data_IF_885185941938
#
_entry.id   IF_885185941938
#
_cell.length_a   1.000
_cell.length_b   1.000
_cell.length_c   1.000
_cell.angle_alpha   90.00
_cell.angle_beta   90.00
_cell.angle_gamma   90.00
#
_symmetry.space_group_name_H-M   'P 1'
#
loop_
_entity.id
_entity.type
_entity.pdbx_description
1 polymer ?
#
# COMPACT_ATOMS: atom_id res chain seq x y z
N UNK A 1 -10.27 7.50 -8.09
CA UNK A 1 -10.61 6.73 -8.91
C UNK A 1 -9.76 5.12 -7.96
N UNK A 2 -10.39 3.86 -8.40
CA UNK A 2 -10.08 2.52 -7.91
C UNK A 2 -10.04 1.82 -9.35
N UNK A 3 -8.66 0.88 -8.61
CA UNK A 3 -8.27 -0.15 -10.40
C UNK A 3 -8.54 -2.03 -9.26
N UNK A 4 -9.31 -2.44 -10.03
CA UNK A 4 -9.98 -3.26 -9.14
C UNK A 4 -8.93 -4.53 -9.38
N UNK A 5 -8.68 -5.69 -8.50
CA UNK A 5 -7.61 -6.80 -8.40
C UNK A 5 -8.04 -7.30 -10.31
N UNK A 6 -6.48 -7.56 -10.86
CA UNK A 6 -7.03 -8.34 -11.66
C UNK A 6 -7.22 -7.85 -12.93
N UNK A 7 -7.41 -5.76 -12.99
CA UNK A 7 -7.85 -5.44 -14.15
C UNK A 7 -6.68 -4.95 -15.10
N UNK A 8 -6.46 -4.93 -16.15
CA UNK A 8 -5.73 -4.48 -17.17
C UNK A 8 -6.12 -3.07 -17.62
N UNK A 9 -5.32 -1.93 -17.55
CA UNK A 9 -5.51 -1.00 -18.54
C UNK A 9 -4.58 -0.86 -19.31
N UNK A 10 -5.45 -0.93 -20.78
CA UNK A 10 -3.90 -0.77 -22.14
C UNK A 10 -3.88 0.76 -21.76
N UNK A 11 -2.59 0.45 -22.31
CA UNK A 11 -1.78 2.08 -22.79
C UNK A 11 -2.50 3.41 -23.29
N UNK A 12 -1.94 4.13 -22.96
CA UNK A 12 -2.64 5.71 -22.56
C UNK A 12 -3.70 5.97 -22.71
N UNK A 13 -4.49 5.09 -21.61
CA UNK A 13 -5.87 4.96 -21.54
C UNK A 13 -5.72 6.12 -20.41
N UNK A 14 -6.77 6.83 -20.43
CA UNK A 14 -6.73 8.37 -19.49
C UNK A 14 -8.40 7.46 -18.25
N UNK A 15 -8.19 7.45 -16.95
CA UNK A 15 -8.88 7.00 -16.39
C UNK A 15 -9.79 8.18 -15.72
N UNK A 16 -10.66 8.89 -15.36
CA UNK A 16 -11.50 9.42 -14.60
C UNK A 16 -11.17 9.56 -13.25
N UNK A 17 -11.16 10.91 -13.05
CA UNK A 17 -11.89 10.80 -11.28
C UNK A 17 -12.51 10.29 -11.11
N UNK A 18 -12.53 9.49 -10.06
CA UNK A 18 -13.96 8.67 -9.14
C UNK A 18 -14.22 7.85 -9.97
N UNK A 19 -13.58 7.11 -10.98
CA UNK A 19 -13.79 5.56 -11.97
C UNK A 19 -13.38 4.78 -11.23
N UNK A 20 -14.26 3.54 -11.28
CA UNK A 20 -13.91 1.70 -10.33
C UNK A 20 -13.77 1.29 -11.92
N UNK A 21 -12.57 1.08 -12.59
CA UNK A 21 -11.77 -0.10 -13.52
C UNK A 21 -12.04 -1.32 -13.01
N UNK A 22 -12.50 -2.00 -13.85
CA UNK A 22 -12.72 -3.80 -13.87
C UNK A 22 -12.34 -4.13 -15.20
N UNK A 23 -11.68 -5.26 -15.11
CA UNK A 23 -11.32 -6.68 -16.27
C UNK A 23 -9.97 -6.58 -17.36
N UNK A 24 -10.20 -7.47 -17.88
CA UNK A 24 -9.40 -7.53 -19.23
C UNK A 24 -9.76 -7.91 -20.62
N UNK A 25 -9.62 -6.59 -21.03
CA UNK A 25 -9.21 -5.15 -21.09
C UNK A 25 -9.94 -4.28 -20.34
N UNK A 26 -9.63 -3.68 -19.53
CA UNK A 26 -10.47 -3.06 -18.29
C UNK A 26 -11.56 -1.98 -18.92
N UNK A 27 -12.81 -1.58 -18.02
CA UNK A 27 -13.83 -0.55 -18.47
C UNK A 27 -14.28 -0.35 -16.94
N UNK A 28 -14.63 0.77 -17.36
CA UNK A 28 -15.74 1.53 -16.88
C UNK A 28 -16.64 0.65 -16.08
N UNK A 29 -17.03 0.43 -14.49
CA UNK A 29 -18.25 -0.47 -13.93
C UNK A 29 -18.74 0.57 -13.54
N UNK A 30 -18.68 1.73 -12.45
CA UNK A 30 -19.66 2.46 -11.83
C UNK A 30 -18.58 3.62 -11.45
N UNK A 31 -18.77 4.27 -10.48
CA UNK A 31 -18.24 5.83 -9.98
C UNK A 31 -18.06 5.37 -8.17
N UNK A 32 -17.00 5.32 -7.78
CA UNK A 32 -16.91 5.79 -6.40
C UNK A 32 -17.84 6.67 -5.64
N UNK A 33 -18.86 6.19 -4.51
CA UNK A 33 -19.22 6.48 -3.63
C UNK A 33 -18.75 7.08 -2.77
N UNK A 34 -19.56 8.04 -1.60
CA UNK A 34 -19.01 9.01 -0.95
C UNK A 34 -18.46 8.12 0.12
N UNK A 35 -18.72 7.12 0.49
CA UNK A 35 -18.16 5.95 1.45
C UNK A 35 -16.98 5.11 1.09
N UNK A 36 -16.88 5.20 -0.11
CA UNK A 36 -15.50 4.08 -0.59
C UNK A 36 -14.48 5.69 -0.93
N UNK A 37 -14.94 6.41 -0.91
CA UNK A 37 -13.98 7.63 -1.20
C UNK A 37 -13.47 8.11 -0.13
N UNK A 38 -14.04 8.28 0.82
CA UNK A 38 -13.90 8.84 2.48
C UNK A 38 -13.20 7.21 3.08
N UNK A 39 -12.94 5.87 2.16
CA UNK A 39 -12.49 5.01 3.03
C UNK A 39 -11.25 5.10 2.28
N UNK A 40 -10.63 5.46 1.11
CA UNK A 40 -10.00 5.19 0.26
C UNK A 40 -9.03 6.40 0.80
N UNK A 41 -9.62 7.59 1.24
CA UNK A 41 -8.95 8.79 2.01
C UNK A 41 -8.39 8.33 3.51
N UNK A 42 -8.94 7.86 4.22
CA UNK A 42 -8.23 7.01 5.13
C UNK A 42 -7.48 6.14 5.38
N UNK A 43 -7.29 5.24 4.08
CA UNK A 43 -6.47 3.79 4.30
C UNK A 43 -5.35 3.92 4.14
N UNK A 44 -4.52 5.13 3.47
CA UNK A 44 -3.14 5.14 3.52
C UNK A 44 -2.49 5.73 4.92
N UNK A 45 -3.12 5.74 5.75
CA UNK A 45 -2.65 6.50 7.15
C UNK A 45 -2.11 4.64 8.09
N UNK A 46 -2.99 4.07 7.46
CA UNK A 46 -2.95 2.59 8.12
C UNK A 46 -1.17 1.83 7.55
N UNK A 47 -1.07 2.18 6.56
CA UNK A 47 0.17 2.13 5.91
C UNK A 47 1.24 2.39 5.83
N UNK A 48 1.02 3.86 5.86
CA UNK A 48 2.18 4.81 7.05
C UNK A 48 2.62 4.33 8.24
N UNK A 49 1.36 4.10 8.74
CA UNK A 49 2.21 3.94 10.07
C UNK A 49 2.83 2.72 10.27
N UNK A 50 2.00 1.28 9.76
CA UNK A 50 2.73 -0.06 9.55
C UNK A 50 3.89 0.12 8.96
N UNK A 51 4.05 0.99 8.36
CA UNK A 51 5.42 1.33 7.28
C UNK A 51 6.69 2.04 8.16
N UNK A 52 6.41 2.84 9.32
CA UNK A 52 7.24 3.03 10.41
C UNK A 52 7.63 2.04 11.40
N UNK A 53 6.38 1.28 11.98
CA UNK A 53 6.84 0.43 13.04
C UNK A 53 7.43 -0.77 11.98
N UNK A 54 7.47 -1.26 11.33
CA UNK A 54 8.45 -2.39 10.74
C UNK A 54 10.17 -1.69 10.21
N UNK A 55 9.94 -0.40 9.95
CA UNK A 55 11.02 0.66 9.52
C UNK A 55 11.82 0.54 11.30
N UNK A 56 11.36 0.77 12.08
CA UNK A 56 12.18 0.69 13.37
C UNK A 56 12.25 -1.13 13.99
N UNK A 57 11.30 -1.49 13.99
CA UNK A 57 11.94 -2.93 14.20
C UNK A 57 13.12 -3.63 13.73
N UNK A 58 13.08 -3.11 11.53
CA UNK A 58 14.24 -3.48 11.08
C UNK A 58 15.37 -3.03 11.60
N UNK A 59 14.89 -1.69 12.17
CA UNK A 59 17.16 -0.86 12.42
C UNK A 59 17.59 -1.80 13.98
N UNK A 60 15.85 -1.87 14.94
CA UNK A 60 16.33 -2.61 15.84
C UNK A 60 17.46 -3.95 15.68
N UNK A 61 16.31 -4.94 14.71
CA UNK A 61 17.48 -6.72 14.43
C UNK A 61 18.33 -6.40 13.37
N UNK A 62 18.43 -4.82 12.83
CA UNK A 62 19.61 -4.93 12.06
C UNK A 62 21.44 -4.17 12.92
N UNK A 63 20.71 -3.47 13.94
CA UNK A 63 21.81 -3.10 15.06
C UNK A 63 22.82 -3.78 15.06
N UNK A 64 24.55 -3.67 15.28
CA UNK A 64 25.19 -4.33 15.29
C UNK A 64 24.72 -5.16 17.13
N UNK A 65 25.04 -5.98 17.08
CA UNK A 65 25.04 -7.04 18.54
C UNK A 65 26.38 -6.03 19.68
N UNK A 66 26.17 -5.52 20.56
CA UNK A 66 27.30 -5.12 21.27
C UNK A 66 26.95 -5.97 22.59
N UNK A 67 27.05 -7.21 22.48
CA UNK A 67 26.74 -8.04 23.44
C UNK A 67 27.96 -9.40 22.64
N UNK A 68 29.19 -8.59 23.47
CA UNK A 68 30.13 -9.96 23.87
C UNK A 68 31.19 -9.31 24.74
N UNK A 69 31.19 -9.26 25.76
CA UNK A 69 32.27 -9.99 26.48
C UNK A 69 32.38 -10.66 27.10
N UNK A 70 33.34 -11.89 26.97
CA UNK A 70 34.31 -12.87 27.53
C UNK A 70 33.16 -14.02 28.56
N UNK A 71 33.45 -15.07 27.17
CA UNK A 71 34.12 -15.91 28.15
C UNK A 71 35.22 -16.93 27.79
N UNK A 72 36.81 -16.26 28.44
CA UNK A 72 37.83 -17.01 28.42
C UNK A 72 38.06 -16.96 29.64
N UNK A 73 38.11 -18.82 30.43
CA UNK A 73 38.69 -18.78 30.89
C UNK A 73 38.69 -20.55 30.78
#
# INVERSE_FOLDING_TARGET
MMIAAGALIPERTQVPPGAVMVGVPARERERLDDAQRLHLEAIHSRYVTVGQTYKAELRELLAPNERSPHRGD
#
